data_IF_190847259087
#
_entry.id   IF_190847259087
#
_cell.length_a   1.000
_cell.length_b   1.000
_cell.length_c   1.000
_cell.angle_alpha   90.00
_cell.angle_beta   90.00
_cell.angle_gamma   90.00
#
_symmetry.space_group_name_H-M   'P 1'
#
loop_
_entity.id
_entity.type
_entity.pdbx_description
1 polymer ?
#
# COMPACT_ATOMS: atom_id res chain seq x y z
N UNK A 1 15.33 -23.08 -15.21
CA UNK A 1 13.78 -23.03 -15.08
C UNK A 1 13.95 -21.19 -15.67
N UNK A 2 13.05 -20.73 -15.85
CA UNK A 2 12.22 -19.66 -16.62
C UNK A 2 13.14 -18.04 -15.34
N UNK A 3 13.25 -18.31 -14.39
CA UNK A 3 13.72 -17.69 -13.32
C UNK A 3 14.83 -17.75 -13.23
N UNK A 4 15.74 -18.82 -13.91
CA UNK A 4 17.23 -18.64 -13.58
C UNK A 4 18.01 -17.85 -13.86
N UNK A 5 19.09 -17.84 -13.80
CA UNK A 5 20.08 -16.77 -14.12
C UNK A 5 20.08 -16.74 -15.62
N UNK A 6 20.23 -18.12 -16.46
CA UNK A 6 20.76 -18.05 -17.51
C UNK A 6 19.62 -17.52 -18.31
N UNK A 7 18.37 -17.01 -17.95
CA UNK A 7 17.25 -16.89 -18.94
C UNK A 7 16.95 -15.42 -19.03
N UNK A 8 17.36 -14.46 -18.68
CA UNK A 8 17.16 -12.91 -18.61
C UNK A 8 16.81 -12.52 -20.07
N UNK A 9 15.41 -11.99 -20.41
CA UNK A 9 15.18 -11.04 -21.87
C UNK A 9 14.29 -10.31 -21.23
N UNK A 10 14.37 -9.21 -22.37
CA UNK A 10 13.70 -7.98 -22.23
C UNK A 10 11.67 -8.11 -22.21
N UNK A 11 11.33 -9.48 -21.95
CA UNK A 11 10.28 -9.63 -22.30
C UNK A 11 9.84 -10.56 -20.25
N UNK A 12 11.06 -10.46 -19.66
CA UNK A 12 10.69 -10.81 -18.28
C UNK A 12 9.79 -10.56 -17.34
N UNK A 13 9.36 -9.22 -17.00
CA UNK A 13 8.33 -8.64 -16.52
C UNK A 13 7.10 -8.81 -17.18
N UNK A 14 6.65 -9.45 -18.76
CA UNK A 14 5.64 -9.68 -19.94
C UNK A 14 5.21 -11.04 -19.35
N UNK A 15 6.28 -12.07 -19.34
CA UNK A 15 6.14 -13.00 -18.85
C UNK A 15 5.81 -13.49 -17.27
N UNK A 16 6.70 -13.17 -16.59
CA UNK A 16 6.24 -13.17 -15.23
C UNK A 16 4.57 -12.73 -14.28
N UNK A 17 4.48 -11.23 -15.45
CA UNK A 17 2.82 -10.58 -15.27
C UNK A 17 2.00 -11.77 -15.51
N UNK A 18 2.39 -12.64 -17.05
CA UNK A 18 1.35 -13.49 -17.10
C UNK A 18 1.17 -14.80 -16.25
N UNK A 19 2.64 -15.29 -16.37
CA UNK A 19 2.55 -16.69 -15.19
C UNK A 19 1.67 -16.26 -13.39
N UNK A 20 1.56 -15.11 -13.18
CA UNK A 20 1.64 -14.58 -11.97
C UNK A 20 -0.06 -14.50 -12.28
N UNK A 21 -0.64 -13.75 -13.08
CA UNK A 21 -1.98 -13.75 -13.85
C UNK A 21 -2.83 -14.94 -13.77
N UNK A 22 -2.51 -16.05 -14.38
CA UNK A 22 -2.18 -17.44 -14.23
C UNK A 22 -2.82 -17.80 -12.93
N UNK A 23 -1.80 -17.69 -11.66
CA UNK A 23 -2.10 -18.54 -10.57
C UNK A 23 -3.19 -17.46 -10.07
N UNK A 24 -3.21 -16.54 -10.16
CA UNK A 24 -4.73 -15.72 -9.50
C UNK A 24 -6.05 -16.00 -10.04
N UNK A 25 -5.57 -16.58 -11.38
CA UNK A 25 -6.80 -16.70 -11.60
C UNK A 25 -7.18 -18.39 -11.52
N UNK A 26 -6.87 -18.87 -11.22
CA UNK A 26 -6.75 -20.60 -10.33
C UNK A 26 -7.06 -20.36 -9.22
N UNK A 27 -6.41 -19.29 -8.64
CA UNK A 27 -7.29 -18.96 -6.86
C UNK A 27 -8.88 -18.36 -6.69
N UNK A 28 -8.75 -17.64 -7.69
CA UNK A 28 -10.27 -16.91 -8.08
C UNK A 28 -11.33 -18.48 -8.69
N UNK A 29 -10.83 -18.91 -9.52
CA UNK A 29 -11.33 -20.46 -10.03
C UNK A 29 -11.76 -21.21 -8.59
N UNK A 30 -10.97 -21.43 -7.77
CA UNK A 30 -11.40 -21.95 -6.26
C UNK A 30 -11.96 -21.47 -5.32
N UNK A 31 -12.47 -19.88 -5.54
CA UNK A 31 -13.43 -19.48 -4.53
C UNK A 31 -12.32 -18.84 -3.51
N UNK A 32 -10.91 -18.90 -4.07
CA UNK A 32 -10.48 -18.34 -2.90
C UNK A 32 -9.53 -16.90 -3.15
N UNK A 33 -9.56 -16.15 -2.18
CA UNK A 33 -8.79 -14.55 -2.82
C UNK A 33 -7.33 -14.81 -3.15
N UNK A 34 -6.57 -14.42 -4.40
CA UNK A 34 -5.36 -14.91 -4.38
C UNK A 34 -4.42 -14.29 -3.67
N UNK A 35 -3.38 -15.03 -2.97
CA UNK A 35 -2.20 -14.17 -2.54
C UNK A 35 -1.69 -12.63 -2.73
N UNK A 36 -1.59 -11.84 -1.92
CA UNK A 36 -1.50 -10.48 -2.65
C UNK A 36 -0.12 -10.99 -2.74
N UNK A 37 0.64 -11.30 -2.65
CA UNK A 37 1.85 -11.48 -3.55
C UNK A 37 2.61 -12.02 -4.38
N UNK A 38 1.10 -12.74 -5.35
CA UNK A 38 0.98 -12.91 -6.78
C UNK A 38 0.68 -11.66 -7.85
N UNK A 39 0.66 -10.75 -6.76
CA UNK A 39 0.50 -9.29 -7.83
C UNK A 39 1.95 -8.55 -7.68
N UNK A 40 3.11 -8.98 -6.83
CA UNK A 40 4.47 -8.42 -6.88
C UNK A 40 5.37 -9.37 -7.95
N UNK A 41 5.89 -8.36 -9.27
CA UNK A 41 6.58 -9.00 -10.17
C UNK A 41 7.63 -9.96 -9.50
N UNK A 42 8.12 -11.24 -9.87
CA UNK A 42 9.27 -12.13 -9.28
C UNK A 42 10.61 -11.13 -9.84
N UNK A 43 10.11 -10.99 -11.32
CA UNK A 43 11.69 -10.17 -11.59
C UNK A 43 11.47 -8.49 -11.32
N UNK A 44 12.40 -8.28 -10.18
CA UNK A 44 12.43 -7.26 -10.05
C UNK A 44 12.97 -6.28 -11.14
N UNK A 45 12.53 -5.05 -12.19
CA UNK A 45 13.09 -3.99 -12.28
C UNK A 45 13.04 -2.65 -10.71
N UNK A 46 13.99 -2.22 -10.53
CA UNK A 46 14.83 -1.50 -9.14
C UNK A 46 13.86 -0.14 -9.96
N UNK A 47 12.21 0.18 -10.24
CA UNK A 47 11.72 1.06 -10.62
C UNK A 47 11.38 1.86 -9.02
N UNK A 48 11.85 2.67 -8.75
CA UNK A 48 11.20 2.96 -7.36
C UNK A 48 9.61 3.44 -7.46
N UNK A 49 9.13 3.19 -6.81
CA UNK A 49 7.38 3.68 -7.26
C UNK A 49 7.23 4.73 -5.99
N UNK A 50 7.08 5.92 -6.34
CA UNK A 50 6.55 7.32 -5.62
C UNK A 50 7.97 7.41 -5.05
N UNK A 51 7.79 8.57 -3.84
CA UNK A 51 8.58 9.91 -3.29
C UNK A 51 8.60 8.94 -1.82
N UNK A 52 9.90 8.70 -1.45
CA UNK A 52 9.74 8.05 -0.23
C UNK A 52 10.18 9.09 0.81
N UNK A 53 9.01 8.44 2.32
CA UNK A 53 9.23 9.69 3.25
C UNK A 53 10.73 10.03 3.92
N UNK A 54 10.65 11.26 4.20
CA UNK A 54 11.85 11.21 4.31
C UNK A 54 11.92 12.29 6.18
N UNK A 55 10.87 11.98 6.81
CA UNK A 55 10.86 12.19 8.04
C UNK A 55 10.15 12.50 8.93
N UNK A 56 9.95 11.94 10.57
CA UNK A 56 8.69 11.72 11.02
C UNK A 56 7.57 12.26 10.38
N UNK A 57 6.21 11.72 10.80
CA UNK A 57 5.23 13.09 10.81
C UNK A 57 4.19 12.49 11.67
N UNK A 58 3.26 13.48 12.52
CA UNK A 58 2.07 13.45 13.10
C UNK A 58 1.11 13.80 12.80
N UNK A 59 0.54 13.36 11.76
CA UNK A 59 -0.61 14.76 10.97
C UNK A 59 -1.86 14.36 12.11
N UNK A 60 -2.79 15.11 12.54
CA UNK A 60 -4.17 15.30 13.21
C UNK A 60 -4.96 14.77 11.73
N UNK A 61 -5.80 13.33 12.36
CA UNK A 61 -6.74 12.97 11.59
C UNK A 61 -8.23 13.91 11.63
N UNK A 62 -9.17 13.52 10.17
CA UNK A 62 -9.84 14.56 10.16
C UNK A 62 -10.10 15.90 9.92
N UNK A 63 -9.39 17.02 10.53
CA UNK A 63 -9.04 17.95 10.53
C UNK A 63 -8.89 18.53 9.42
N UNK A 64 -8.97 19.97 9.49
CA UNK A 64 -8.36 20.78 8.13
C UNK A 64 -7.36 20.56 8.22
N UNK A 65 -6.32 19.62 6.74
CA UNK A 65 -5.00 19.36 6.81
C UNK A 65 -4.01 21.19 6.88
N UNK A 66 -3.04 21.34 7.95
CA UNK A 66 -2.09 21.80 7.61
C UNK A 66 -1.32 21.02 6.08
N UNK A 67 -0.49 22.17 5.69
CA UNK A 67 0.38 21.86 4.50
C UNK A 67 1.69 20.91 4.90
N UNK A 68 1.64 21.37 6.40
CA UNK A 68 3.08 20.84 7.39
C UNK A 68 2.88 19.61 7.90
N UNK A 69 1.53 19.24 8.07
CA UNK A 69 1.00 17.83 8.55
C UNK A 69 1.59 16.79 8.02
N UNK A 70 1.34 16.81 6.77
CA UNK A 70 2.20 15.58 5.82
C UNK A 70 3.69 15.72 5.00
N UNK A 71 4.15 17.21 5.38
CA UNK A 71 5.34 17.23 4.76
C UNK A 71 6.26 16.30 5.00
N UNK A 72 6.90 15.80 4.36
CA UNK A 72 8.07 14.86 4.62
C UNK A 72 7.34 13.22 4.43
N UNK A 73 6.12 13.47 4.24
CA UNK A 73 5.60 11.88 4.20
C UNK A 73 5.90 11.41 2.42
N UNK A 74 6.12 10.06 2.75
CA UNK A 74 6.14 9.40 1.25
C UNK A 74 5.02 10.00 0.24
N UNK A 75 4.98 9.81 -1.13
CA UNK A 75 3.78 10.21 -2.11
C UNK A 75 4.05 9.81 -3.31
N UNK A 76 2.85 8.77 -3.47
CA UNK A 76 2.61 7.34 -4.87
C UNK A 76 1.89 8.94 -5.90
N UNK A 77 2.05 8.95 -6.81
CA UNK A 77 1.17 9.98 -7.82
C UNK A 77 0.17 8.84 -8.22
N UNK A 78 -0.56 8.21 -8.23
CA UNK A 78 -1.32 7.81 -9.58
C UNK A 78 -1.53 7.67 -11.30
N UNK A 79 -1.17 9.60 -11.03
CA UNK A 79 -0.98 9.24 -12.56
C UNK A 79 -0.15 9.46 -13.06
N UNK A 80 0.81 9.07 -12.57
CA UNK A 80 2.86 8.48 -13.25
C UNK A 80 2.69 7.27 -13.56
N UNK A 81 1.88 6.59 -13.17
CA UNK A 81 1.70 5.04 -13.35
C UNK A 81 0.81 4.76 -14.62
N UNK A 82 0.67 5.96 -15.14
CA UNK A 82 -0.26 5.63 -16.73
C UNK A 82 0.53 4.77 -17.51
N UNK A 83 0.35 3.44 -17.73
CA UNK A 83 0.79 2.95 -19.18
C UNK A 83 -0.14 3.25 -19.74
N UNK A 84 0.12 3.25 -21.51
CA UNK A 84 -0.41 3.81 -22.36
C UNK A 84 -1.96 3.38 -22.66
N UNK A 85 -2.19 2.29 -22.16
CA UNK A 85 -3.56 1.47 -22.13
C UNK A 85 -4.06 1.74 -20.54
N UNK A 86 -3.94 2.41 -19.44
CA UNK A 86 -4.40 2.79 -18.41
C UNK A 86 -5.53 4.13 -18.41
N UNK A 87 -6.49 3.40 -18.67
CA UNK A 87 -8.01 4.68 -19.13
C UNK A 87 -8.15 5.52 -18.11
N UNK A 88 -7.93 6.73 -18.26
CA UNK A 88 -8.65 8.01 -19.05
C UNK A 88 -9.60 8.65 -17.28
N UNK A 89 -9.67 7.43 -16.25
CA UNK A 89 -10.46 7.67 -15.08
C UNK A 89 -10.45 7.04 -13.83
N UNK A 90 -8.75 7.42 -13.54
CA UNK A 90 -8.19 6.83 -11.80
C UNK A 90 -9.00 7.40 -11.18
N UNK A 91 -9.88 7.37 -10.08
CA UNK A 91 -9.83 7.81 -8.82
C UNK A 91 -9.41 8.25 -7.77
N UNK A 92 -8.40 7.75 -7.38
CA UNK A 92 -7.50 8.04 -6.63
C UNK A 92 -6.31 8.53 -7.37
N UNK A 93 -5.65 9.87 -6.90
CA UNK A 93 -5.14 10.77 -7.17
C UNK A 93 -3.63 10.97 -6.42
N UNK A 94 -3.87 11.04 -5.46
CA UNK A 94 -2.48 10.73 -4.46
C UNK A 94 -2.81 9.30 -3.40
N UNK A 95 -1.53 8.90 -2.98
CA UNK A 95 -1.32 7.82 -1.84
C UNK A 95 -0.53 8.89 -1.34
N UNK A 96 -0.52 9.23 -0.22
CA UNK A 96 0.25 9.85 1.40
C UNK A 96 0.86 8.68 1.89
N UNK A 97 1.85 8.16 2.45
CA UNK A 97 2.28 7.28 3.29
C UNK A 97 3.35 8.00 4.15
N UNK A 98 3.67 7.57 5.57
CA UNK A 98 4.52 7.68 6.55
C UNK A 98 4.49 7.08 7.63
N UNK A 99 5.44 7.63 8.43
CA UNK A 99 5.61 7.12 10.10
C UNK A 99 5.43 8.31 10.95
N UNK A 100 5.03 8.11 12.14
CA UNK A 100 5.49 8.95 13.83
C UNK A 100 6.82 8.03 14.11
N UNK A 101 6.55 8.53 15.81
CA UNK A 101 7.40 8.08 16.49
C UNK A 101 6.74 6.10 16.94
N UNK A 102 5.30 6.52 16.75
CA UNK A 102 4.42 5.08 17.10
C UNK A 102 3.69 4.56 16.09
N UNK A 103 3.17 5.70 15.15
CA UNK A 103 1.81 4.97 14.42
C UNK A 103 2.47 5.04 12.92
N UNK A 104 1.73 4.38 12.28
CA UNK A 104 2.10 4.49 10.58
C UNK A 104 1.06 5.55 10.34
N UNK A 105 0.66 6.50 9.29
CA UNK A 105 -0.32 6.89 9.04
C UNK A 105 -0.30 6.79 7.12
N UNK A 106 -1.90 6.85 7.10
CA UNK A 106 -1.59 6.62 5.48
C UNK A 106 -2.95 7.79 5.20
N UNK A 107 -2.70 8.24 3.83
CA UNK A 107 -3.95 9.25 3.65
C UNK A 107 -4.06 8.71 1.88
N UNK A 108 -5.27 8.41 1.50
CA UNK A 108 -5.48 8.59 0.03
C UNK A 108 -6.68 9.55 -0.45
N UNK A 109 -6.34 10.23 -1.56
CA UNK A 109 -6.74 11.52 -2.08
C UNK A 109 -7.36 11.19 -3.05
N UNK A 110 -8.51 11.32 -3.01
CA UNK A 110 -9.62 11.03 -5.02
C UNK A 110 -9.97 11.92 -5.37
N UNK A 111 -10.56 12.40 -6.00
CA UNK A 111 -11.11 13.00 -7.02
C UNK A 111 -12.42 12.82 -6.59
N UNK A 112 -13.10 11.49 -6.48
CA UNK A 112 -14.84 11.49 -6.37
C UNK A 112 -14.78 10.45 -4.97
N UNK A 113 -15.71 10.16 -4.73
CA UNK A 113 -16.18 9.05 -3.75
C UNK A 113 -15.06 7.79 -3.91
N UNK A 114 -14.45 7.45 -3.41
CA UNK A 114 -13.20 6.15 -3.80
C UNK A 114 -13.97 4.83 -3.55
N UNK A 115 -15.17 4.65 -2.87
CA UNK A 115 -15.62 2.91 -3.13
C UNK A 115 -16.52 3.20 -1.52
N UNK A 116 -16.72 1.68 -1.52
CA UNK A 116 -17.46 1.07 -0.64
C UNK A 116 -16.60 0.45 0.26
N UNK A 117 -15.05 0.72 -0.43
CA UNK A 117 -14.66 -0.65 0.77
C UNK A 117 -12.55 -0.14 0.30
N UNK A 118 -11.80 0.49 0.94
CA UNK A 118 -10.08 0.40 0.22
C UNK A 118 -9.41 -0.58 1.00
N UNK A 119 -8.60 -1.48 0.45
CA UNK A 119 -7.93 -2.41 0.96
C UNK A 119 -6.34 -2.16 0.97
N UNK A 120 -5.65 -1.77 2.08
CA UNK A 120 -4.12 -2.01 2.36
C UNK A 120 -3.82 -3.18 2.57
N UNK A 121 -2.66 -3.91 1.78
CA UNK A 121 -2.21 -5.07 2.25
C UNK A 121 -0.66 -4.73 2.22
N UNK A 122 -0.12 -5.12 3.21
CA UNK A 122 1.15 -4.86 3.89
C UNK A 122 1.47 -5.94 3.34
N UNK A 123 3.41 -6.56 3.00
CA UNK A 123 3.97 -7.64 2.61
C UNK A 123 5.06 -7.80 3.55
N UNK A 124 5.36 -6.89 3.77
CA UNK A 124 6.01 -6.53 4.54
C UNK A 124 6.28 -5.62 5.99
N UNK A 125 7.03 -5.78 6.98
CA UNK A 125 7.47 -7.24 7.54
C UNK A 125 7.12 -8.35 7.46
N UNK A 126 5.66 -7.85 8.01
CA UNK A 126 4.63 -9.57 7.95
C UNK A 126 3.10 -8.85 7.02
N UNK A 127 2.72 -10.40 6.53
CA UNK A 127 1.46 -10.08 5.62
C UNK A 127 0.42 -9.87 6.69
N UNK A 128 -0.14 -9.07 6.35
CA UNK A 128 -1.01 -7.28 7.23
C UNK A 128 -2.00 -6.86 6.09
N UNK A 129 -3.08 -6.70 6.29
CA UNK A 129 -4.26 -6.44 5.26
C UNK A 129 -4.88 -5.41 6.14
N UNK A 130 -5.33 -4.27 5.92
CA UNK A 130 -5.73 -3.50 6.63
C UNK A 130 -7.39 -2.92 5.52
N UNK A 131 -8.51 -2.93 6.35
CA UNK A 131 -9.57 -2.90 5.43
C UNK A 131 -10.70 -1.60 6.24
N UNK A 132 -10.60 -0.90 5.24
CA UNK A 132 -10.87 0.64 5.40
C UNK A 132 -12.95 0.78 4.84
N UNK A 133 -13.92 0.42 5.14
CA UNK A 133 -14.94 -0.21 4.77
C UNK A 133 -15.94 0.95 5.36
N UNK A 134 -17.03 1.73 4.36
CA UNK A 134 -18.01 2.50 3.92
C UNK A 134 -18.92 1.91 5.15
N UNK A 135 -19.33 2.49 6.03
CA UNK A 135 -20.42 2.36 7.33
C UNK A 135 -21.29 3.58 7.38
N UNK A 136 -22.77 3.46 6.33
CA UNK A 136 -23.33 4.93 6.88
C UNK A 136 -22.65 5.75 5.93
N UNK A 137 -22.85 6.89 7.04
CA UNK A 137 -22.04 8.28 6.33
C UNK A 137 -20.49 8.28 6.75
N UNK A 138 -20.03 7.26 7.61
CA UNK A 138 -18.37 6.82 8.11
C UNK A 138 -17.82 5.91 7.49
N UNK A 139 -16.79 5.42 8.24
CA UNK A 139 -15.88 4.80 8.01
C UNK A 139 -15.08 3.62 9.07
N UNK A 140 -15.19 2.86 8.62
CA UNK A 140 -14.81 1.89 10.03
C UNK A 140 -13.28 1.10 9.58
N UNK A 141 -12.85 0.46 10.31
CA UNK A 141 -11.60 0.41 10.12
C UNK A 141 -11.19 -1.49 10.48
N UNK A 142 -10.69 -2.46 9.69
CA UNK A 142 -10.57 -3.86 10.31
C UNK A 142 -8.89 -3.85 9.93
N UNK A 143 -8.24 -4.75 10.95
CA UNK A 143 -6.72 -5.25 10.75
C UNK A 143 -7.41 -6.64 10.83
N UNK A 144 -6.62 -7.38 10.22
CA UNK A 144 -6.19 -8.76 9.75
C UNK A 144 -4.87 -9.23 9.49
N UNK A 145 -4.52 -10.52 9.83
CA UNK A 145 -2.90 -11.05 10.17
C UNK A 145 -3.41 -11.80 9.19
N UNK A 146 -2.08 -12.57 8.59
CA UNK A 146 -1.95 -13.88 8.20
C UNK A 146 -0.27 -14.28 8.23
N UNK A 147 0.13 -15.42 8.70
CA UNK A 147 1.07 -16.29 8.71
C UNK A 147 1.78 -16.52 7.43
N UNK A 148 1.02 -16.74 6.16
CA UNK A 148 1.02 -17.27 5.11
C UNK A 148 0.76 -16.58 4.02
N UNK A 149 0.02 -15.06 3.91
CA UNK A 149 -0.38 -14.45 3.03
C UNK A 149 -1.47 -15.09 2.38
N UNK A 150 -2.36 -15.96 2.66
CA UNK A 150 -3.50 -16.61 2.17
C UNK A 150 -4.30 -16.63 2.76
N UNK A 151 -4.66 -17.18 4.23
CA UNK A 151 -5.42 -17.11 5.24
C UNK A 151 -5.15 -15.95 6.53
N UNK A 152 -6.14 -15.08 6.44
CA UNK A 152 -6.46 -13.74 7.55
C UNK A 152 -7.28 -13.82 8.13
N UNK A 153 -6.75 -13.56 9.46
CA UNK A 153 -7.48 -13.53 10.85
C UNK A 153 -8.07 -12.51 11.19
N UNK A 154 -8.93 -11.58 11.35
CA UNK A 154 -9.03 -10.46 11.70
C UNK A 154 -8.71 -10.62 13.14
N UNK A 155 -8.02 -9.68 13.35
CA UNK A 155 -7.30 -8.96 14.73
C UNK A 155 -7.52 -7.52 15.64
N UNK A 156 -7.98 -7.43 17.10
CA UNK A 156 -8.24 -6.15 17.55
C UNK A 156 -6.64 -4.89 17.00
N UNK A 157 -7.48 -3.97 16.41
CA UNK A 157 -6.04 -3.04 16.67
C UNK A 157 -6.89 -1.63 16.96
N UNK A 158 -5.91 -0.48 17.53
CA UNK A 158 -6.26 1.01 17.66
C UNK A 158 -6.10 1.59 16.45
N UNK A 159 -6.52 1.60 15.54
CA UNK A 159 -6.59 2.01 14.04
C UNK A 159 -7.96 3.19 13.90
N UNK A 160 -7.16 4.09 13.90
CA UNK A 160 -8.41 5.30 13.71
C UNK A 160 -8.38 5.57 12.20
N UNK A 161 -9.57 6.15 11.90
CA UNK A 161 -10.23 6.52 10.57
C UNK A 161 -10.85 7.99 10.38
N UNK A 162 -10.52 8.87 9.63
CA UNK A 162 -10.89 9.81 9.76
C UNK A 162 -11.41 9.95 7.59
N UNK A 163 -12.23 11.11 7.55
CA UNK A 163 -12.23 11.55 6.22
C UNK A 163 -12.49 13.36 6.59
N UNK A 164 -11.36 13.79 6.04
CA UNK A 164 -11.63 15.49 5.31
C UNK A 164 -10.93 15.49 4.46
N UNK A 165 -9.47 16.11 4.47
CA UNK A 165 -8.84 15.89 2.96
C UNK A 165 -8.51 14.73 2.33
N UNK A 166 -9.32 14.15 1.78
CA UNK A 166 -9.06 12.49 1.26
C UNK A 166 -9.01 11.41 2.83
N UNK A 167 -9.37 10.32 2.24
CA UNK A 167 -9.32 9.20 3.36
C UNK A 167 -8.40 9.34 4.67
N UNK A 168 -8.40 9.15 5.81
CA UNK A 168 -6.96 9.36 6.42
C UNK A 168 -7.07 8.48 7.37
N UNK A 169 -5.85 7.34 7.44
CA UNK A 169 -5.66 6.09 8.67
C UNK A 169 -4.81 6.54 9.71
N UNK A 170 -4.78 6.77 11.06
CA UNK A 170 -3.79 6.13 11.78
C UNK A 170 -4.05 4.52 12.52
N UNK A 171 -2.48 4.00 12.33
CA UNK A 171 -2.56 2.68 13.31
C UNK A 171 -0.95 2.74 13.47
N UNK A 172 -0.76 1.30 14.54
CA UNK A 172 0.22 1.36 15.64
C UNK A 172 0.80 0.39 14.20
N UNK A 173 2.42 1.07 14.74
CA UNK A 173 3.38 0.30 13.71
C UNK A 173 3.87 -1.05 14.49
N UNK A 174 2.96 -1.85 15.53
CA UNK A 174 3.27 -2.81 16.28
C UNK A 174 2.30 -3.84 15.25
N UNK A 175 1.68 -3.25 15.11
CA UNK A 175 -0.18 -3.86 14.23
C UNK A 175 0.80 -4.46 13.14
N UNK A 176 1.57 -3.84 12.32
CA UNK A 176 1.98 -4.23 10.92
C UNK A 176 3.36 -5.55 11.09
N UNK A 177 3.41 -5.85 12.67
CA UNK A 177 4.49 -6.75 12.55
C UNK A 177 6.24 -6.11 12.58
N UNK A 178 6.27 -4.53 12.59
CA UNK A 178 7.56 -4.50 12.74
C UNK A 178 8.23 -4.83 13.80
N UNK A 179 8.97 -5.29 14.27
CA UNK A 179 10.20 -5.28 15.41
C UNK A 179 11.44 -4.76 15.30
N UNK A 180 11.95 -3.98 14.09
CA UNK A 180 13.33 -3.71 14.28
C UNK A 180 13.76 -2.41 13.44
N UNK A 181 14.17 -1.34 13.63
CA UNK A 181 14.63 -0.24 12.98
C UNK A 181 15.14 -0.56 11.76
N UNK A 182 14.73 0.17 11.09
CA UNK A 182 15.30 0.36 9.52
C UNK A 182 14.86 -0.96 8.11
N UNK A 183 13.62 -1.91 8.78
CA UNK A 183 13.10 -2.85 8.35
C UNK A 183 12.07 -2.45 7.10
N UNK A 184 12.37 -2.96 6.21
CA UNK A 184 11.24 -2.96 4.95
C UNK A 184 10.26 -2.83 5.27
N UNK A 185 9.10 -1.58 4.32
CA UNK A 185 7.64 -2.10 4.36
C UNK A 185 7.57 -2.03 2.62
N UNK A 186 6.58 -3.05 2.53
CA UNK A 186 6.49 -2.97 1.17
C UNK A 186 4.48 -3.33 1.06
N UNK A 187 3.89 -2.36 0.94
CA UNK A 187 2.35 -2.55 0.26
C UNK A 187 1.43 -2.20 -0.86
N UNK A 188 0.69 -2.59 -1.04
CA UNK A 188 0.02 -1.93 -2.02
C UNK A 188 -1.72 -1.35 -1.93
N UNK A 189 -2.52 -0.96 -1.90
CA UNK A 189 -4.08 -0.36 -2.35
C UNK A 189 -4.67 -0.77 -3.29
N UNK A 190 -5.81 -1.09 -3.00
CA UNK A 190 -6.96 -1.95 -3.32
C UNK A 190 -8.34 -1.05 -3.12
N UNK A 191 -9.25 -0.12 -4.28
CA UNK A 191 -10.32 0.17 -4.34
C UNK A 191 -11.15 -1.40 -5.15
N UNK A 192 -12.33 -0.99 -4.22
CA UNK A 192 -13.70 -2.10 -3.85
C UNK A 192 -14.74 -1.44 -3.70
N UNK A 193 -15.71 -1.90 -4.97
CA UNK A 193 -17.24 -1.70 -5.18
C UNK A 193 -17.75 -2.57 -5.55
N UNK A 194 -18.86 -2.42 -4.61
CA UNK A 194 -19.82 -3.66 -5.18
C UNK A 194 -19.18 -4.86 -4.93
N UNK A 195 -18.21 -5.23 -4.05
CA UNK A 195 -17.52 -6.43 -3.31
C UNK A 195 -16.06 -6.83 -4.95
N UNK A 196 -16.37 -6.12 -6.14
CA UNK A 196 -15.42 -6.41 -6.56
C UNK A 196 -14.22 -4.95 -6.71
N UNK A 197 -12.79 -5.91 -6.75
CA UNK A 197 -11.74 -4.65 -7.14
C UNK A 197 -11.44 -4.41 -8.64
N UNK A 198 -11.56 -2.57 -8.39
CA UNK A 198 -12.03 -1.85 -9.59
C UNK A 198 -10.62 -0.87 -9.56
N UNK A 199 -10.12 -1.02 -9.18
CA UNK A 199 -8.50 -0.34 -8.82
C UNK A 199 -7.27 -0.84 -7.73
N UNK A 200 -6.07 -0.79 -8.43
CA UNK A 200 -4.90 -1.19 -7.92
C UNK A 200 -4.16 -0.32 -7.88
N UNK A 201 -3.47 0.06 -6.64
CA UNK A 201 -2.15 0.95 -6.77
C UNK A 201 -1.15 0.15 -6.09
N UNK A 202 0.46 0.06 -6.80
CA UNK A 202 0.19 0.72 -8.18
C UNK A 202 -0.23 -0.54 -8.80
N UNK A 203 -0.41 -0.29 -10.17
CA UNK A 203 -0.81 -0.82 -11.39
C UNK A 203 0.11 -2.63 -10.88
N UNK A 204 1.29 -2.11 -10.52
CA UNK A 204 2.34 -3.52 -10.94
C UNK A 204 3.38 -3.30 -10.00
N UNK A 205 3.54 -3.95 -9.07
CA UNK A 205 4.33 -4.35 -7.82
C UNK A 205 4.14 -3.92 -6.63
N UNK A 206 5.07 -2.97 -5.48
CA UNK A 206 4.36 -2.27 -4.52
C UNK A 206 4.88 -0.98 -4.48
N UNK A 207 4.35 -0.53 -3.36
CA UNK A 207 5.09 0.99 -2.68
C UNK A 207 5.95 0.38 -1.57
N UNK A 208 7.12 0.48 -1.69
CA UNK A 208 8.41 0.01 -0.84
C UNK A 208 9.55 0.97 -0.50
N UNK A 209 9.64 1.54 1.44
CA UNK A 209 10.25 1.68 1.78
C UNK A 209 10.82 1.42 2.70
N UNK A 210 12.41 2.28 3.32
CA UNK A 210 12.73 1.78 4.90
C UNK A 210 12.04 2.26 5.49
N UNK A 211 11.39 2.04 6.83
CA UNK A 211 10.68 2.56 7.99
C UNK A 211 11.95 3.11 8.82
N UNK A 212 11.36 3.54 10.17
CA UNK A 212 12.25 4.56 10.90
C UNK A 212 13.66 4.02 11.26
N UNK A 213 14.80 4.63 10.55
CA UNK A 213 15.92 4.22 11.77
C UNK A 213 15.89 5.42 12.78
N UNK A 214 16.05 5.07 13.49
CA UNK A 214 16.21 6.15 14.93
C UNK A 214 17.47 7.21 14.31
N UNK A 215 18.63 6.67 13.40
CA UNK A 215 19.90 7.78 12.58
C UNK A 215 18.92 8.70 11.74
N UNK A 216 17.95 8.94 11.07
CA UNK A 216 17.51 9.54 10.50
C UNK A 216 17.12 10.89 10.71
N UNK A 217 17.58 11.48 11.93
CA UNK A 217 17.66 13.05 12.56
C UNK A 217 18.54 13.75 12.45
N UNK A 218 20.04 12.82 11.84
CA UNK A 218 21.30 13.54 11.72
C UNK A 218 21.74 13.70 10.32
N UNK A 219 21.33 13.23 8.83
CA UNK A 219 21.88 13.38 7.64
C UNK A 219 21.11 14.52 7.08
N UNK A 220 20.31 15.27 7.52
CA UNK A 220 20.11 16.48 6.73
C UNK A 220 20.88 17.87 7.25
N UNK A 221 21.25 18.05 7.88
CA UNK A 221 22.16 19.04 8.23
C UNK A 221 23.48 19.01 8.15
N UNK A 222 24.14 18.83 6.96
CA UNK A 222 25.00 19.25 6.37
C UNK A 222 25.22 19.95 4.63
N UNK A 223 25.10 21.29 4.86
CA UNK A 223 25.61 22.36 3.88
C UNK A 223 25.21 22.36 2.64
#
# INVERSE_FOLDING_TARGET
WWYGPDFQTDSDLIFDGLFRGRLQNVYRRLGVTPPAGLSVPICSSEVQLGVLPTRAIEPRLGGTPSFLDWAGAGRYEAWRDQGAMAQGDRRVKNIYYGYGEKDFYFRLDSKELIGDEVIVDFHLPSPVRLRIIREGEGWRVNLEKSKDGVAYEQVDCAAEVAEGKGLQVQLPFSSLGWRREGGEVSFLVRVVRGGAEVERYPERGLIEFSGPVRALDMKNWYI
#
